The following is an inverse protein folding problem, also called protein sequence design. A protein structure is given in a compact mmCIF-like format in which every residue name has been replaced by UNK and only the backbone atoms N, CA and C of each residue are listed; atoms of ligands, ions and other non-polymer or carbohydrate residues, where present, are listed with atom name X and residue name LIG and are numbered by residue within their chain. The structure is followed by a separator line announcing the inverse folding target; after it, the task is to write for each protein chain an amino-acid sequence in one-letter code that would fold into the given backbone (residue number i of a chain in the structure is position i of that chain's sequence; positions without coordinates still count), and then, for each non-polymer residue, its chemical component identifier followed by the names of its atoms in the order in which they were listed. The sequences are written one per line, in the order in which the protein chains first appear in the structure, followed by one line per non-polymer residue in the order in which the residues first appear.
data_IF_775274162965
#
_entry.id   IF_775274162965
#
_cell.length_a   1.000
_cell.length_b   1.000
_cell.length_c   1.000
_cell.angle_alpha   90.00
_cell.angle_beta   90.00
_cell.angle_gamma   90.00
#
_symmetry.space_group_name_H-M   'P 1'
#
loop_
_entity.id
_entity.type
_entity.pdbx_description
1 polymer ?
#
# COMPACT_ATOMS: atom_id res chain seq x y z
N UNK A 1 7.09 -12.90 -19.10
CA UNK A 1 8.35 -12.53 -19.40
C UNK A 1 9.36 -11.17 -18.76
N UNK A 2 8.20 -10.35 -18.51
CA UNK A 2 8.65 -8.68 -18.33
C UNK A 2 9.36 -8.96 -16.46
N UNK A 3 9.92 -9.70 -16.00
CA UNK A 3 10.17 -9.80 -14.53
C UNK A 3 11.63 -9.57 -14.58
N UNK A 4 12.31 -10.03 -15.37
CA UNK A 4 13.71 -9.61 -15.49
C UNK A 4 14.28 -7.79 -15.28
N UNK A 5 13.45 -7.11 -16.01
CA UNK A 5 14.18 -5.67 -16.01
C UNK A 5 13.58 -5.45 -14.34
N UNK A 6 12.74 -5.55 -14.44
CA UNK A 6 12.25 -4.88 -12.89
C UNK A 6 13.25 -5.73 -11.66
N UNK A 7 14.18 -6.73 -11.85
CA UNK A 7 15.45 -6.98 -11.03
C UNK A 7 16.72 -6.29 -11.44
N UNK A 8 16.79 -5.61 -12.57
CA UNK A 8 18.48 -5.02 -12.31
C UNK A 8 17.37 -3.25 -12.58
N UNK A 9 16.97 -3.26 -12.41
CA UNK A 9 16.62 -1.36 -11.52
C UNK A 9 16.99 -1.24 -10.37
N UNK A 10 17.01 -2.12 -9.31
CA UNK A 10 17.63 -1.96 -8.19
C UNK A 10 19.13 -2.14 -8.22
N UNK A 11 19.34 -2.71 -8.94
CA UNK A 11 20.90 -2.52 -9.30
C UNK A 11 21.69 -1.35 -9.69
N UNK A 12 21.17 -1.44 -11.32
CA UNK A 12 21.19 0.16 -11.61
C UNK A 12 21.04 1.43 -10.81
N UNK A 13 20.17 1.71 -9.77
CA UNK A 13 19.75 2.92 -8.75
C UNK A 13 21.11 2.21 -7.65
N UNK A 14 21.22 0.93 -7.41
CA UNK A 14 23.04 0.83 -6.71
C UNK A 14 24.16 1.30 -7.02
N UNK A 15 24.81 0.87 -8.06
CA UNK A 15 25.34 1.51 -8.93
C UNK A 15 25.40 2.79 -8.86
N UNK A 16 24.52 3.52 -9.06
CA UNK A 16 24.02 4.91 -9.62
C UNK A 16 24.77 5.34 -8.23
N UNK A 17 24.13 5.30 -7.23
CA UNK A 17 24.13 5.86 -5.81
C UNK A 17 26.00 5.58 -5.22
N UNK A 18 26.28 4.20 -5.59
CA UNK A 18 27.87 4.21 -5.32
C UNK A 18 28.81 4.97 -6.03
N UNK A 19 28.33 5.49 -7.16
CA UNK A 19 28.98 6.10 -8.33
C UNK A 19 28.90 7.62 -8.17
N UNK A 20 28.11 7.97 -7.33
CA UNK A 20 28.21 9.27 -6.80
C UNK A 20 28.46 9.67 -5.35
N UNK A 21 28.42 8.21 -4.58
CA UNK A 21 29.29 8.71 -2.97
C UNK A 21 30.72 9.02 -3.68
N UNK A 22 31.21 8.03 -4.20
CA UNK A 22 32.65 7.97 -4.67
C UNK A 22 32.97 8.75 -5.50
N UNK A 23 32.28 9.85 -6.34
CA UNK A 23 32.58 11.34 -7.04
C UNK A 23 32.53 11.89 -5.64
N UNK A 24 31.81 12.07 -4.77
CA UNK A 24 31.54 12.83 -3.51
C UNK A 24 32.84 13.34 -2.75
N UNK A 25 33.39 11.65 -2.79
CA UNK A 25 34.59 11.12 -1.27
C UNK A 25 35.75 12.12 -2.20
N UNK A 26 36.24 12.24 -3.62
CA UNK A 26 37.23 12.94 -4.23
C UNK A 26 36.75 14.35 -4.13
N UNK A 27 35.60 14.84 -3.72
CA UNK A 27 35.75 16.30 -3.23
C UNK A 27 35.87 16.63 -1.81
N UNK A 28 36.42 17.59 -1.08
CA UNK A 28 36.44 17.94 0.10
C UNK A 28 35.51 18.31 0.68
N UNK A 29 34.64 17.30 1.29
CA UNK A 29 33.03 17.40 2.08
C UNK A 29 33.81 17.80 3.48
N UNK A 30 32.97 18.87 4.02
CA UNK A 30 33.73 19.27 5.78
C UNK A 30 33.06 17.96 6.15
N UNK A 31 33.79 17.64 7.07
CA UNK A 31 33.48 16.22 8.30
C UNK A 31 31.83 16.54 8.70
N UNK A 32 31.56 17.62 8.82
CA UNK A 32 29.97 17.31 8.97
C UNK A 32 28.96 17.04 7.88
N UNK A 33 29.30 17.43 6.93
CA UNK A 33 28.55 16.62 5.90
C UNK A 33 28.17 15.68 5.53
N UNK A 34 29.59 14.82 5.44
CA UNK A 34 29.94 13.55 5.50
C UNK A 34 29.26 12.49 6.90
N UNK A 35 29.28 13.16 7.51
CA UNK A 35 28.52 12.45 8.69
C UNK A 35 26.86 12.73 8.31
N UNK A 36 26.36 13.98 8.22
CA UNK A 36 24.79 13.95 8.12
C UNK A 36 24.39 12.98 6.56
N UNK A 37 25.52 12.91 5.52
CA UNK A 37 25.08 12.06 4.21
C UNK A 37 25.23 10.12 4.73
N UNK A 38 26.21 10.30 5.82
CA UNK A 38 26.41 8.87 5.86
C UNK A 38 25.25 8.24 7.29
N UNK A 39 24.67 9.14 7.57
CA UNK A 39 23.71 8.73 8.60
C UNK A 39 22.21 8.71 7.85
N UNK A 40 22.10 9.65 6.65
CA UNK A 40 20.72 9.32 5.90
C UNK A 40 20.70 8.07 4.92
N UNK A 41 21.99 7.73 4.92
CA UNK A 41 22.36 6.57 3.93
C UNK A 41 22.29 5.14 4.97
N UNK A 42 22.68 5.35 5.81
CA UNK A 42 22.52 4.55 6.69
C UNK A 42 21.18 3.94 7.17
N UNK A 43 19.98 5.01 7.37
CA UNK A 43 18.81 5.19 7.56
C UNK A 43 18.21 4.35 6.63
N UNK A 44 18.31 4.78 5.05
CA UNK A 44 17.72 4.90 3.89
C UNK A 44 17.94 3.15 3.69
N UNK A 45 18.94 3.01 3.71
CA UNK A 45 19.77 0.98 3.70
C UNK A 45 18.40 0.53 4.50
N UNK A 46 18.61 0.83 5.88
CA UNK A 46 18.39 0.00 6.91
C UNK A 46 16.47 -0.25 6.63
N UNK A 47 16.13 0.88 5.94
CA UNK A 47 14.81 0.91 5.60
C UNK A 47 14.51 0.20 4.05
N UNK A 48 15.34 0.42 3.49
CA UNK A 48 15.25 -0.33 2.22
C UNK A 48 15.25 -1.49 2.39
N UNK A 49 16.01 -2.70 3.26
CA UNK A 49 16.57 -4.10 4.10
C UNK A 49 15.12 -4.16 4.43
N UNK A 50 14.48 -3.62 5.32
CA UNK A 50 13.17 -3.77 6.01
C UNK A 50 12.04 -3.99 5.10
N UNK A 51 11.92 -2.92 3.85
CA UNK A 51 11.12 -3.16 3.08
C UNK A 51 11.41 -4.32 2.26
N UNK A 52 12.47 -4.74 1.80
CA UNK A 52 12.46 -5.69 1.29
C UNK A 52 12.02 -6.92 1.68
N UNK A 53 12.33 -7.43 3.13
CA UNK A 53 11.92 -8.41 4.11
C UNK A 53 10.59 -8.37 4.29
N UNK A 54 9.81 -7.44 4.34
CA UNK A 54 8.95 -7.17 4.49
C UNK A 54 7.97 -7.51 3.17
N UNK A 55 8.31 -7.06 2.07
CA UNK A 55 7.60 -7.80 0.56
C UNK A 55 7.32 -9.33 0.24
N UNK A 56 8.95 -9.85 1.16
CA UNK A 56 8.85 -10.83 0.81
C UNK A 56 8.17 -12.39 1.94
N UNK A 57 7.95 -11.71 3.30
CA UNK A 57 6.83 -12.20 3.87
C UNK A 57 5.44 -12.01 3.56
N UNK A 58 5.12 -11.18 2.80
CA UNK A 58 3.84 -10.64 2.18
C UNK A 58 3.28 -11.78 1.83
N UNK A 59 2.09 -12.10 2.00
CA UNK A 59 1.34 -13.75 1.47
C UNK A 59 1.27 -13.64 0.31
N UNK A 60 1.34 -14.03 -0.90
CA UNK A 60 0.73 -14.18 -2.26
C UNK A 60 -0.65 -14.07 -2.73
N UNK A 61 -1.33 -13.05 -2.48
CA UNK A 61 -2.56 -12.32 -2.94
C UNK A 61 -3.29 -12.82 -3.90
N UNK A 62 -4.46 -12.87 -4.63
CA UNK A 62 -4.59 -13.11 -6.14
C UNK A 62 -4.98 -11.39 -6.30
N UNK A 63 -5.10 -10.64 -7.26
CA UNK A 63 -5.04 -9.03 -7.65
C UNK A 63 -6.55 -8.69 -7.13
N UNK A 64 -7.55 -10.09 -7.65
CA UNK A 64 -9.07 -9.88 -7.35
C UNK A 64 -9.40 -9.85 -5.99
N UNK A 65 -8.79 -10.62 -4.83
CA UNK A 65 -9.21 -10.42 -3.32
C UNK A 65 -8.52 -8.41 -3.27
N UNK A 66 -7.09 -8.28 -3.40
CA UNK A 66 -6.75 -6.63 -3.09
C UNK A 66 -8.49 -5.66 -3.51
N UNK A 67 -8.41 -5.89 -4.86
CA UNK A 67 -9.58 -5.25 -5.41
C UNK A 67 -10.96 -4.91 -4.93
N UNK A 68 -11.36 -6.54 -4.14
CA UNK A 68 -12.77 -6.80 -3.75
C UNK A 68 -12.25 -6.08 -2.06
N UNK A 69 -11.50 -6.56 -1.51
CA UNK A 69 -11.32 -6.02 -0.50
C UNK A 69 -10.87 -4.09 -0.72
N UNK A 70 -10.61 -3.54 -1.43
CA UNK A 70 -10.78 -2.39 -1.74
C UNK A 70 -11.80 -1.55 -1.47
N UNK A 71 -12.83 -2.38 -2.67
CA UNK A 71 -14.24 -1.85 -2.93
C UNK A 71 -14.93 -2.14 -1.45
N UNK A 72 -14.56 -3.40 -1.00
CA UNK A 72 -15.76 -3.15 0.08
C UNK A 72 -15.19 -2.59 1.65
N UNK A 73 -14.21 -1.80 1.32
CA UNK A 73 -13.48 -1.16 2.58
C UNK A 73 -14.50 -0.01 2.07
N UNK A 74 -14.40 0.26 0.88
CA UNK A 74 -14.54 1.72 0.16
C UNK A 74 -15.87 2.12 0.04
N UNK A 75 -16.70 0.54 0.20
CA UNK A 75 -18.64 0.38 0.48
C UNK A 75 -18.75 0.87 2.22
N UNK A 76 -17.95 -0.13 2.76
CA UNK A 76 -18.23 0.46 4.25
C UNK A 76 -17.95 1.96 4.57
N UNK A 77 -16.98 2.64 4.17
CA UNK A 77 -16.91 3.98 4.55
C UNK A 77 -17.65 4.73 4.06
N UNK A 78 -18.36 4.45 3.10
CA UNK A 78 -18.94 5.40 2.12
C UNK A 78 -20.49 5.49 2.90
N UNK A 79 -21.04 4.25 2.80
CA UNK A 79 -22.43 4.43 3.40
C UNK A 79 -22.14 4.08 5.13
N UNK A 80 -23.33 4.82 5.99
CA UNK A 80 -23.23 3.76 7.71
C UNK A 80 -23.85 3.10 7.14
N UNK A 81 -22.83 1.54 8.24
CA UNK A 81 -23.25 0.58 7.85
C UNK A 81 -24.82 0.66 8.51
N UNK A 82 -25.44 -0.39 7.27
CA UNK A 82 -27.16 -0.29 7.34
C UNK A 82 -27.37 -1.27 8.22
N UNK A 83 -28.09 -1.10 9.25
CA UNK A 83 -28.21 -2.47 10.95
C UNK A 83 -29.18 -3.74 9.80
N UNK A 84 -28.41 -4.81 9.71
CA UNK A 84 -29.01 -5.83 9.08
C UNK A 84 -29.87 -6.28 9.73
N UNK A 85 -31.46 -5.87 8.89
CA UNK A 85 -32.54 -6.11 9.28
C UNK A 85 -32.81 -7.21 9.83
N UNK A 86 -31.92 -8.35 9.44
CA UNK A 86 -31.83 -9.92 9.60
C UNK A 86 -30.90 -10.29 10.67
N UNK A 87 -30.41 -9.88 11.64
CA UNK A 87 -29.40 -9.47 12.60
C UNK A 87 -30.46 -10.26 13.54
N UNK A 88 -29.95 -11.16 14.58
CA UNK A 88 -30.36 -11.83 15.80
C UNK A 88 -30.95 -11.21 16.54
N UNK A 89 -32.23 -10.88 17.45
CA UNK A 89 -32.55 -10.27 18.14
C UNK A 89 -33.24 -9.11 17.81
N UNK A 90 -33.14 -8.89 16.34
CA UNK A 90 -34.23 -7.81 16.19
C UNK A 90 -35.39 -8.51 15.28
N UNK A 91 -36.43 -7.36 15.43
CA UNK A 91 -37.94 -7.64 15.00
C UNK A 91 -37.49 -7.67 13.55
N UNK A 92 -37.71 -8.06 12.29
CA UNK A 92 -37.64 -8.34 10.85
C UNK A 92 -38.72 -7.09 10.66
N UNK A 93 -38.36 -6.30 9.42
CA UNK A 93 -38.99 -5.18 9.64
C UNK A 93 -40.48 -6.01 8.55
N UNK A 94 -41.65 -5.34 9.52
CA UNK A 94 -42.52 -5.94 8.46
C UNK A 94 -42.77 -5.42 7.26
N UNK A 95 -43.04 -6.74 5.89
CA UNK A 95 -43.28 -6.16 4.55
C UNK A 95 -44.10 -5.16 4.74
N UNK A 96 -43.86 -3.84 3.47
CA UNK A 96 -44.59 -3.11 3.03
C UNK A 96 -46.15 -3.49 2.78
N UNK A 97 -46.82 -3.18 3.68
CA UNK A 97 -48.39 -3.45 2.97
C UNK A 97 -48.65 -2.74 2.88
N UNK A 98 -49.37 -3.83 1.30
CA UNK A 98 -50.40 -3.13 0.73
C UNK A 98 -49.73 -2.14 -0.89
N UNK A 99 -49.14 -1.89 -1.73
CA UNK A 99 -49.13 -1.30 -2.56
C UNK A 99 -49.62 -0.22 -2.94
N UNK A 100 -48.92 0.86 -2.63
CA UNK A 100 -50.23 2.41 -2.73
C UNK A 100 -49.96 2.44 -4.12
N UNK A 101 -51.02 2.84 -4.77
CA UNK A 101 -51.13 3.34 -6.34
C UNK A 101 -50.26 4.41 -7.04
N UNK A 102 -49.06 4.52 -6.31
CA UNK A 102 -48.17 6.24 -6.45
C UNK A 102 -46.73 5.53 -7.35
N UNK A 103 -46.91 4.22 -7.68
CA UNK A 103 -45.70 4.23 -8.15
C UNK A 103 -45.99 3.01 -9.64
N UNK A 104 -47.25 3.52 -10.71
CA UNK A 104 -47.44 3.29 -12.12
C UNK A 104 -47.38 4.82 -12.88
N UNK A 105 -46.57 5.13 -13.63
CA UNK A 105 -46.29 5.74 -14.69
C UNK A 105 -45.03 5.42 -15.19
#
# INVERSE_FOLDING_TARGET
MIRSWANMRPAAVLLLLLLEVALLDTGSLSAAVAVAFTATAAAGSALAVCALIGSRCAPAVPRTRVRTALRDREHRTAFLPQRDPDASGRTRPRAPGRALLTAAA
#
